data_IF_014828086580
#
_entry.id   IF_014828086580
#
_cell.length_a   1.000
_cell.length_b   1.000
_cell.length_c   1.000
_cell.angle_alpha   90.00
_cell.angle_beta   90.00
_cell.angle_gamma   90.00
#
_symmetry.space_group_name_H-M   'P 1'
#
loop_
_entity.id
_entity.type
_entity.pdbx_description
1 polymer ?
#
# COMPACT_ATOMS: atom_id res chain seq x y z
N UNK A 1 -14.31 -5.22 -12.61
CA UNK A 1 -15.12 -4.25 -11.40
C UNK A 1 -14.19 -2.90 -12.22
N UNK A 2 -14.72 -1.78 -12.62
CA UNK A 2 -14.19 -0.42 -12.89
C UNK A 2 -13.61 -0.42 -11.66
N UNK A 3 -12.68 0.48 -11.87
CA UNK A 3 -11.81 1.24 -11.11
C UNK A 3 -11.71 2.44 -10.35
N UNK A 4 -12.50 2.55 -9.05
CA UNK A 4 -12.76 3.85 -8.73
C UNK A 4 -11.63 5.36 -8.86
N UNK A 5 -12.17 6.21 -9.97
CA UNK A 5 -10.77 6.91 -9.78
C UNK A 5 -10.93 7.47 -8.87
N UNK A 6 -12.42 7.84 -7.70
CA UNK A 6 -12.46 9.08 -6.59
C UNK A 6 -11.21 8.54 -5.48
N UNK A 7 -10.39 7.28 -5.67
CA UNK A 7 -9.80 6.69 -4.71
C UNK A 7 -8.26 5.80 -4.84
N UNK A 8 -7.95 6.42 -6.39
CA UNK A 8 -6.66 5.50 -6.89
C UNK A 8 -5.86 5.17 -6.39
N UNK A 9 -5.04 5.23 -4.78
CA UNK A 9 -4.59 4.91 -4.16
C UNK A 9 -4.77 4.49 -2.90
N UNK A 10 -3.89 3.42 -2.27
CA UNK A 10 -4.47 3.02 -1.05
C UNK A 10 -4.18 4.29 0.16
N UNK A 11 -3.45 5.08 -0.10
CA UNK A 11 -3.30 6.53 0.79
C UNK A 11 -4.86 7.06 0.82
N UNK A 12 -5.53 7.23 -0.45
CA UNK A 12 -6.78 7.58 -1.00
C UNK A 12 -7.82 7.22 0.13
N UNK A 13 -7.73 5.91 0.14
CA UNK A 13 -8.52 4.97 0.86
C UNK A 13 -8.74 5.22 2.33
N UNK A 14 -7.42 5.03 2.28
CA UNK A 14 -7.31 5.25 4.18
C UNK A 14 -7.64 6.49 4.15
N UNK A 15 -7.11 7.67 3.64
CA UNK A 15 -8.01 9.26 3.57
C UNK A 15 -9.59 9.06 4.19
N UNK A 16 -10.36 8.99 3.27
CA UNK A 16 -11.68 8.45 3.63
C UNK A 16 -11.81 7.22 3.85
N UNK A 17 -11.09 6.52 4.96
CA UNK A 17 -11.92 5.44 6.22
C UNK A 17 -11.60 6.78 7.53
N UNK A 18 -10.30 7.40 7.50
CA UNK A 18 -10.01 8.23 8.56
C UNK A 18 -11.42 9.62 8.56
N UNK A 19 -11.85 10.08 7.27
CA UNK A 19 -12.73 11.08 7.30
C UNK A 19 -14.33 10.23 7.81
N UNK A 20 -14.67 8.59 7.56
CA UNK A 20 -15.85 8.07 7.56
C UNK A 20 -15.83 7.39 9.18
N UNK A 21 -14.69 6.73 9.55
CA UNK A 21 -14.64 6.01 11.23
C UNK A 21 -14.83 6.72 12.22
N UNK A 22 -15.17 6.05 13.11
CA UNK A 22 -15.29 6.94 14.77
C UNK A 22 -13.66 6.75 15.00
N UNK A 23 -13.53 8.07 15.33
CA UNK A 23 -11.47 8.44 15.68
C UNK A 23 -11.51 6.74 16.49
N UNK A 24 -11.44 6.48 17.66
CA UNK A 24 -11.21 5.38 18.43
C UNK A 24 -10.90 3.81 17.56
N UNK A 25 -11.86 3.73 16.62
CA UNK A 25 -11.73 2.46 15.58
C UNK A 25 -10.77 2.35 14.75
N UNK A 26 -10.31 4.31 14.06
CA UNK A 26 -9.72 4.22 13.59
C UNK A 26 -8.37 4.05 14.08
N UNK A 27 -8.17 4.66 15.13
CA UNK A 27 -6.98 4.19 15.99
C UNK A 27 -6.43 3.21 16.38
N UNK A 28 -7.73 2.02 16.55
CA UNK A 28 -7.27 0.70 16.53
C UNK A 28 -6.78 0.01 15.00
N UNK A 29 -7.02 0.20 14.08
CA UNK A 29 -7.01 -0.06 13.08
C UNK A 29 -5.33 0.22 12.42
N UNK A 30 -5.33 1.86 13.00
CA UNK A 30 -3.95 2.09 12.41
C UNK A 30 -2.85 2.19 13.05
N UNK A 31 -3.02 2.22 14.75
CA UNK A 31 -2.21 1.88 15.57
C UNK A 31 -0.99 1.16 15.44
N UNK A 32 0.04 1.49 15.58
CA UNK A 32 1.31 0.76 15.79
C UNK A 32 1.55 0.08 17.40
N UNK A 33 2.52 0.03 17.71
CA UNK A 33 2.99 -0.47 19.24
C UNK A 33 4.03 0.80 19.72
N UNK A 34 3.40 1.13 20.74
CA UNK A 34 4.39 2.25 21.55
C UNK A 34 4.32 3.85 20.88
N UNK A 35 5.83 4.07 19.86
CA UNK A 35 6.17 5.02 19.28
C UNK A 35 5.81 4.57 18.02
N UNK A 36 5.18 3.90 16.95
CA UNK A 36 4.93 3.63 15.91
C UNK A 36 5.95 3.60 14.80
N UNK A 37 7.21 3.20 15.49
CA UNK A 37 8.85 3.00 14.86
C UNK A 37 8.71 1.56 14.20
N UNK A 38 8.22 1.12 14.41
CA UNK A 38 8.19 -0.29 13.41
C UNK A 38 7.25 -0.34 12.76
N UNK A 39 5.76 0.63 12.30
CA UNK A 39 4.68 0.61 11.68
C UNK A 39 5.62 1.52 10.41
N UNK A 40 6.61 2.76 10.42
CA UNK A 40 7.59 2.91 9.57
C UNK A 40 8.17 2.14 9.04
N UNK A 41 9.37 1.54 9.83
CA UNK A 41 10.43 0.50 9.42
C UNK A 41 9.74 -0.87 8.53
N UNK A 42 8.91 -0.90 8.75
CA UNK A 42 8.27 -1.90 7.37
C UNK A 42 7.81 -1.79 5.95
N UNK A 43 7.81 0.22 6.01
CA UNK A 43 7.84 0.07 4.46
C UNK A 43 9.40 1.02 3.86
N UNK A 44 10.22 1.60 4.74
CA UNK A 44 11.23 2.60 4.52
C UNK A 44 12.29 1.38 3.76
N UNK A 45 12.41 0.34 4.32
CA UNK A 45 13.74 -0.61 4.30
C UNK A 45 13.15 -0.88 2.17
N UNK A 46 11.56 -1.34 1.83
CA UNK A 46 11.33 -1.58 1.29
C UNK A 46 11.57 -0.46 -0.31
N UNK A 47 11.51 0.70 -0.17
CA UNK A 47 11.77 2.17 -0.44
C UNK A 47 13.07 2.30 -1.00
N UNK A 48 14.29 1.90 0.09
CA UNK A 48 15.27 2.00 -0.31
C UNK A 48 16.22 1.03 -1.60
N UNK A 49 15.22 -0.21 -1.30
CA UNK A 49 15.31 -0.87 -2.88
C UNK A 49 15.12 -0.22 -4.10
N UNK A 50 16.18 0.07 -5.11
CA UNK A 50 16.04 0.42 -6.52
C UNK A 50 16.01 -0.65 -7.41
N UNK A 51 14.68 -0.63 -8.48
CA UNK A 51 14.55 -1.53 -9.28
C UNK A 51 15.51 -1.26 -10.51
N UNK A 52 16.35 -2.31 -11.02
CA UNK A 52 16.70 -2.66 -12.56
C UNK A 52 15.86 -2.87 -13.74
N UNK A 53 15.18 -1.77 -14.15
CA UNK A 53 14.37 -2.35 -15.35
C UNK A 53 15.12 -2.90 -16.39
N UNK A 54 14.12 -3.84 -17.32
CA UNK A 54 14.84 -4.57 -18.98
C UNK A 54 13.94 -3.26 -19.39
N UNK A 55 14.65 -2.85 -20.34
CA UNK A 55 13.91 -2.40 -21.65
C UNK A 55 14.12 -2.93 -23.07
N UNK A 56 13.18 -2.67 -23.90
CA UNK A 56 13.27 -2.98 -25.13
C UNK A 56 13.46 -4.15 -25.49
N UNK A 57 12.50 -5.42 -24.96
CA UNK A 57 12.24 -6.71 -25.10
C UNK A 57 11.20 -6.83 -25.75
N UNK A 58 10.90 -8.51 -26.11
CA UNK A 58 9.58 -8.63 -26.14
C UNK A 58 8.76 -9.39 -25.12
N UNK A 59 7.41 -8.59 -24.53
CA UNK A 59 6.90 -8.69 -23.41
C UNK A 59 5.84 -9.36 -24.02
N UNK A 60 5.52 -10.67 -23.61
CA UNK A 60 3.77 -11.34 -23.66
C UNK A 60 2.83 -11.40 -22.82
N UNK A 61 3.44 -9.91 -21.87
CA UNK A 61 2.18 -10.22 -20.68
C UNK A 61 2.74 -10.35 -19.20
N UNK A 62 2.01 -10.02 -18.37
CA UNK A 62 2.38 -10.38 -16.89
C UNK A 62 1.75 -11.60 -16.36
N UNK A 63 2.26 -12.53 -15.56
CA UNK A 63 0.89 -13.23 -14.97
C UNK A 63 1.76 -13.20 -13.46
N UNK A 64 0.56 -13.18 -12.76
CA UNK A 64 1.08 -12.65 -11.34
C UNK A 64 0.33 -14.52 -10.83
N UNK A 65 0.03 -15.37 -11.38
CA UNK A 65 -0.66 -16.33 -10.74
C UNK A 65 0.64 -17.08 -9.86
N UNK A 66 0.10 -17.85 -8.83
CA UNK A 66 1.36 -18.20 -7.65
C UNK A 66 0.52 -19.52 -6.76
N UNK A 67 1.33 -20.08 -6.13
CA UNK A 67 1.27 -21.08 -4.74
C UNK A 67 1.47 -20.62 -3.67
N UNK A 68 0.77 -20.58 -2.83
CA UNK A 68 1.31 -20.48 -0.85
C UNK A 68 1.93 -21.35 -0.02
#
# INVERSE_FOLDING_TARGET
MPINSRHPSIEHLRDKARRRMPGFAFDYLEGGCNSNINLQRNTSEIRDIRLQPYYIRDYAGSDLRTEL
#
